data_IF_325396505518
#
_entry.id   IF_325396505518
#
_cell.length_a   1.000
_cell.length_b   1.000
_cell.length_c   1.000
_cell.angle_alpha   90.00
_cell.angle_beta   90.00
_cell.angle_gamma   90.00
#
_symmetry.space_group_name_H-M   'P 1'
#
loop_
_entity.id
_entity.type
_entity.pdbx_description
1 polymer ?
#
# COMPACT_ATOMS: atom_id res chain seq x y z
N UNK A 1 4.20 1.79 -24.05
CA UNK A 1 3.89 0.94 -23.77
C UNK A 1 3.85 0.20 -23.65
N UNK A 2 3.01 0.50 -23.64
CA UNK A 2 3.16 -0.45 -23.29
C UNK A 2 2.89 -0.51 -23.09
N UNK A 3 2.35 -0.05 -23.55
CA UNK A 3 1.46 -1.31 -23.65
C UNK A 3 1.45 -1.02 -23.61
N UNK A 4 1.99 -0.80 -23.60
CA UNK A 4 1.41 -1.60 -23.14
C UNK A 4 1.45 -2.06 -23.79
N UNK A 5 0.61 -1.48 -24.26
CA UNK A 5 0.92 -1.66 -24.55
C UNK A 5 0.82 -2.16 -24.37
N UNK A 6 0.61 -2.12 -24.74
CA UNK A 6 0.23 -2.84 -24.97
C UNK A 6 0.29 -3.18 -25.13
N UNK A 7 0.64 -2.90 -25.75
CA UNK A 7 0.14 -3.20 -26.34
C UNK A 7 -0.31 -3.73 -25.96
N UNK A 8 -0.39 -4.03 -26.15
CA UNK A 8 -0.73 -4.13 -26.55
C UNK A 8 -1.50 -4.50 -26.13
N UNK A 9 -1.49 -4.16 -25.65
CA UNK A 9 -2.17 -4.63 -25.22
C UNK A 9 -2.61 -4.17 -24.53
N UNK A 10 -3.28 -4.64 -24.57
CA UNK A 10 -3.64 -4.82 -24.06
C UNK A 10 -4.00 -5.53 -23.46
N UNK A 11 -4.02 -5.11 -23.55
CA UNK A 11 -4.71 -5.46 -22.72
C UNK A 11 -5.08 -5.56 -22.03
N UNK A 12 -5.31 -5.89 -21.97
CA UNK A 12 -5.48 -6.55 -21.17
C UNK A 12 -6.21 -6.70 -20.50
N UNK A 13 -6.24 -7.14 -20.98
CA UNK A 13 -6.72 -7.37 -20.15
C UNK A 13 -7.18 -8.15 -18.79
N UNK A 14 -7.42 -8.21 -18.11
CA UNK A 14 -7.36 -8.81 -16.75
C UNK A 14 -7.29 -7.94 -16.38
N UNK A 15 -7.48 -6.76 -16.10
CA UNK A 15 -6.78 -6.02 -14.77
C UNK A 15 -8.06 -6.59 -13.32
N UNK A 16 -7.03 -6.44 -12.87
CA UNK A 16 -7.49 -6.81 -10.81
C UNK A 16 -7.82 -5.51 -10.37
N UNK A 17 -9.07 -4.89 -10.36
CA UNK A 17 -9.33 -3.99 -9.44
C UNK A 17 -8.64 -3.84 -7.76
N UNK A 18 -8.47 -2.81 -7.52
CA UNK A 18 -7.61 -2.60 -6.04
C UNK A 18 -8.66 -0.95 -5.53
N UNK A 19 -8.46 -1.38 -4.43
CA UNK A 19 -8.75 -0.12 -3.57
C UNK A 19 -7.67 0.48 -3.09
N UNK A 20 -7.71 1.56 -3.14
CA UNK A 20 -6.67 2.32 -1.73
C UNK A 20 -7.60 2.74 -0.86
N UNK A 21 -6.44 1.68 0.37
CA UNK A 21 -6.67 1.86 2.12
C UNK A 21 -5.59 2.55 2.57
N UNK A 22 -6.17 3.45 3.30
CA UNK A 22 -4.71 5.03 3.84
C UNK A 22 -4.15 4.01 5.13
N UNK A 23 -3.54 3.95 5.25
CA UNK A 23 -2.90 3.22 6.49
C UNK A 23 -1.20 3.93 6.89
N UNK A 24 -1.48 3.68 8.26
CA UNK A 24 -0.22 3.40 8.97
C UNK A 24 0.67 2.22 9.11
N UNK A 25 1.63 2.17 8.91
CA UNK A 25 2.26 0.94 8.44
C UNK A 25 4.18 1.50 9.64
N UNK A 26 3.97 0.01 10.18
CA UNK A 26 5.11 0.43 11.45
C UNK A 26 6.05 -0.97 11.10
N UNK A 27 6.79 -0.65 10.17
CA UNK A 27 8.38 -1.32 10.28
C UNK A 27 8.97 -1.77 11.37
N UNK A 28 9.98 -2.82 11.36
CA UNK A 28 11.14 -2.34 12.12
C UNK A 28 11.71 -0.93 12.82
N UNK A 29 11.89 -0.32 11.58
CA UNK A 29 12.81 0.65 11.56
C UNK A 29 11.78 2.06 11.90
N UNK A 30 10.58 2.49 10.76
CA UNK A 30 10.15 3.79 10.82
C UNK A 30 8.87 3.39 10.61
N UNK A 31 8.05 4.39 10.91
CA UNK A 31 6.48 5.01 10.97
C UNK A 31 6.33 5.21 9.21
N UNK A 32 4.97 4.43 8.53
CA UNK A 32 5.54 4.99 7.24
C UNK A 32 3.55 5.65 7.48
N UNK A 33 3.17 6.77 6.51
CA UNK A 33 1.59 7.07 6.14
C UNK A 33 1.80 6.40 4.84
N UNK A 34 1.03 5.83 4.48
CA UNK A 34 1.12 5.43 2.70
C UNK A 34 -0.53 4.97 2.30
N UNK A 35 -0.80 4.34 1.14
CA UNK A 35 -1.77 4.38 0.22
C UNK A 35 -1.94 2.89 0.29
N UNK A 36 -2.24 1.96 0.68
CA UNK A 36 -2.02 0.00 0.25
C UNK A 36 -3.05 -0.09 -0.37
N UNK A 37 -2.86 -1.16 -1.49
CA UNK A 37 -3.54 -1.44 -2.32
C UNK A 37 -4.08 -3.30 -2.29
N UNK A 38 -5.37 -2.57 -2.04
CA UNK A 38 -6.34 -4.05 -1.78
C UNK A 38 -7.25 -4.28 -2.80
N UNK A 39 -6.72 -5.98 -3.29
CA UNK A 39 -7.97 -6.20 -4.36
C UNK A 39 -9.41 -6.06 -3.81
N UNK A 40 -10.05 -5.27 -5.23
CA UNK A 40 -11.39 -6.05 -4.74
C UNK A 40 -12.21 -6.80 -4.54
N UNK A 41 -12.89 -6.70 -2.61
CA UNK A 41 -13.61 -7.94 -2.36
C UNK A 41 -12.68 -8.67 -0.80
N UNK A 42 -11.51 -7.50 -1.64
CA UNK A 42 -10.59 -8.55 -0.30
C UNK A 42 -10.28 -7.18 0.90
N UNK A 43 -9.85 -8.01 2.15
CA UNK A 43 -9.71 -7.26 3.13
C UNK A 43 -8.26 -6.87 3.51
N UNK A 44 -7.55 -5.85 3.75
CA UNK A 44 -6.23 -5.53 4.19
C UNK A 44 -5.46 -6.33 4.63
N UNK A 45 -6.14 -7.59 5.42
CA UNK A 45 -5.47 -8.70 5.96
C UNK A 45 -5.01 -9.73 4.89
N UNK A 46 -5.93 -9.57 3.82
CA UNK A 46 -4.83 -10.87 3.07
C UNK A 46 -4.57 -10.27 1.76
N UNK A 47 -4.54 -9.17 1.85
CA UNK A 47 -3.13 -8.89 1.07
C UNK A 47 -1.97 -8.37 2.22
N UNK A 48 -1.87 -8.58 3.38
CA UNK A 48 -0.78 -8.56 3.94
C UNK A 48 -0.56 -10.17 3.91
N UNK A 49 -1.25 -11.05 4.04
CA UNK A 49 -1.05 -12.62 4.19
C UNK A 49 -0.53 -13.25 2.65
N UNK A 50 -0.35 -12.37 1.67
CA UNK A 50 0.35 -12.56 0.36
C UNK A 50 1.58 -13.30 0.48
N UNK A 51 1.92 -14.49 -0.27
CA UNK A 51 3.35 -14.98 -0.11
C UNK A 51 4.60 -14.18 -1.09
N UNK A 52 4.36 -12.80 -1.00
CA UNK A 52 5.31 -11.61 -1.97
C UNK A 52 6.07 -11.33 -1.06
N UNK A 53 7.84 -11.35 -0.81
CA UNK A 53 8.44 -10.39 -0.31
C UNK A 53 8.40 -9.07 -0.25
N UNK A 54 7.39 -8.34 -1.27
CA UNK A 54 7.25 -6.71 -0.97
C UNK A 54 6.34 -6.86 -1.33
N UNK A 55 5.65 -5.34 -0.75
CA UNK A 55 4.52 -4.98 -0.36
C UNK A 55 4.65 -3.37 -1.13
N UNK A 56 3.68 -3.38 -1.95
CA UNK A 56 3.79 -1.92 -2.73
C UNK A 56 2.42 -1.20 -2.36
N UNK A 57 3.28 0.37 -2.12
CA UNK A 57 2.72 1.59 -1.65
C UNK A 57 2.38 2.60 -2.29
N UNK A 58 1.33 3.43 -2.40
CA UNK A 58 1.83 4.77 -2.87
C UNK A 58 1.63 6.31 -1.96
N UNK A 59 1.58 7.00 -2.37
CA UNK A 59 1.50 8.08 -1.83
C UNK A 59 2.04 7.85 -0.48
N UNK A 60 3.47 8.15 -0.27
CA UNK A 60 4.29 7.41 0.83
C UNK A 60 4.93 8.56 1.39
N UNK A 61 5.08 8.83 2.87
CA UNK A 61 5.86 9.53 4.05
C UNK A 61 5.90 8.79 5.29
N UNK A 62 7.65 8.49 4.70
CA UNK A 62 8.29 7.79 5.61
C UNK A 62 9.03 8.86 7.05
N UNK A 63 8.25 8.69 8.21
CA UNK A 63 7.94 9.28 9.36
C UNK A 63 9.00 8.99 10.26
N UNK A 64 10.05 10.25 10.76
CA UNK A 64 10.99 9.82 12.01
C UNK A 64 10.27 9.98 13.03
N UNK A 65 10.89 10.03 14.49
CA UNK A 65 10.35 10.67 15.82
C UNK A 65 9.87 11.91 15.52
N UNK A 66 8.77 11.95 16.55
CA UNK A 66 7.22 12.90 16.48
C UNK A 66 7.03 13.28 15.18
N UNK A 67 7.27 12.12 14.49
CA UNK A 67 6.23 12.33 13.09
C UNK A 67 6.82 13.63 11.91
N UNK A 68 8.42 13.41 12.13
CA UNK A 68 8.23 14.31 11.28
C UNK A 68 8.77 13.61 10.33
N UNK A 69 8.69 14.27 9.07
CA UNK A 69 8.71 13.59 7.40
C UNK A 69 10.00 13.61 7.09
N UNK A 70 10.71 12.08 6.62
CA UNK A 70 11.94 12.28 6.49
C UNK A 70 12.20 12.21 5.06
N UNK A 71 11.07 11.14 4.60
CA UNK A 71 11.07 10.86 2.98
C UNK A 71 9.74 10.97 2.49
N UNK A 72 9.46 11.43 1.58
CA UNK A 72 7.94 11.48 0.37
C UNK A 72 8.55 10.74 -0.79
N UNK A 73 7.43 9.74 -1.18
CA UNK A 73 7.71 9.23 -2.58
C UNK A 73 6.13 8.73 -2.91
N UNK A 74 6.10 8.87 -4.03
CA UNK A 74 4.77 8.60 -4.96
C UNK A 74 4.68 6.96 -4.56
N UNK A 75 5.72 5.78 -4.71
CA UNK A 75 5.98 4.68 -4.50
C UNK A 75 6.96 4.17 -3.80
N UNK A 76 6.30 3.05 -3.04
CA UNK A 76 7.58 2.68 -1.92
C UNK A 76 7.41 0.88 -2.07
N UNK A 77 8.24 0.16 -2.43
CA UNK A 77 8.48 -1.17 -1.83
C UNK A 77 8.67 -1.46 -0.51
N UNK A 78 8.40 -2.47 -0.12
CA UNK A 78 8.39 -2.28 1.47
C UNK A 78 8.83 -4.34 1.53
N UNK A 79 9.07 -4.47 2.60
CA UNK A 79 9.66 -5.82 3.10
C UNK A 79 8.73 -6.60 3.89
N UNK A 80 7.94 -7.32 3.54
CA UNK A 80 6.74 -7.89 4.56
C UNK A 80 7.10 -8.25 5.59
N UNK A 81 8.45 -9.21 5.26
CA UNK A 81 8.95 -9.45 7.09
C UNK A 81 9.49 -8.51 7.36
N UNK A 82 9.34 -6.93 7.28
CA UNK A 82 10.28 -5.66 8.13
C UNK A 82 8.62 -5.10 8.59
N UNK A 83 7.80 -5.89 8.39
CA UNK A 83 6.09 -4.64 8.93
C UNK A 83 5.71 -5.54 10.22
N UNK A 84 5.69 -4.94 11.28
CA UNK A 84 5.21 -5.46 12.50
C UNK A 84 3.80 -5.02 12.84
N UNK A 85 3.47 -4.14 12.26
CA UNK A 85 1.80 -3.64 12.32
C UNK A 85 1.05 -2.99 10.85
N UNK A 86 0.16 -2.70 10.81
CA UNK A 86 -0.83 -2.10 10.17
C UNK A 86 -2.18 -1.43 10.54
N UNK A 87 -2.19 -0.30 10.56
CA UNK A 87 -3.29 0.17 10.85
C UNK A 87 -4.15 1.28 9.73
N UNK A 88 -4.93 0.66 9.18
CA UNK A 88 -5.77 1.25 8.14
C UNK A 88 -6.21 2.08 9.11
N UNK A 89 -7.01 3.09 8.28
CA UNK A 89 -7.06 4.50 8.99
C UNK A 89 -8.28 5.28 7.61
N UNK A 90 -9.37 4.42 7.38
CA UNK A 90 -10.36 4.49 6.78
C UNK A 90 -11.68 4.62 7.38
N UNK A 91 -12.01 5.56 6.98
CA UNK A 91 -13.24 6.04 7.63
C UNK A 91 -13.35 5.87 9.09
N UNK A 92 -13.27 5.48 8.73
CA UNK A 92 -13.58 5.35 9.22
C UNK A 92 -14.21 5.75 9.75
N UNK A 93 -13.75 5.43 9.25
CA UNK A 93 -14.15 5.64 9.25
C UNK A 93 -15.14 5.92 9.71
N UNK A 94 -15.05 5.95 9.33
CA UNK A 94 -15.16 6.33 9.61
C UNK A 94 -15.67 6.18 10.09
N UNK A 95 -16.05 6.39 10.45
CA UNK A 95 -15.79 6.43 10.72
C UNK A 95 -16.31 6.34 11.45
N UNK A 96 -16.54 6.69 11.60
CA UNK A 96 -16.15 6.15 12.07
C UNK A 96 -16.63 6.12 12.61
N UNK A 97 -16.84 6.26 12.86
CA UNK A 97 -17.14 6.47 13.17
C UNK A 97 -17.04 6.47 13.39
#
# INVERSE_FOLDING_TARGET
MSISYDDKGKIFTEVVAKEGVHALIQTSTHLIRATLHVRHGERVKDELDRDEPFLALTDVSILGPGEKILHEAPFLAVQRDQIVWVLPQEAAGEEAA
#
